data_IF_607689261925
#
_entry.id   IF_607689261925
#
_cell.length_a   1.000
_cell.length_b   1.000
_cell.length_c   1.000
_cell.angle_alpha   90.00
_cell.angle_beta   90.00
_cell.angle_gamma   90.00
#
_symmetry.space_group_name_H-M   'P 1'
#
loop_
_entity.id
_entity.type
_entity.pdbx_description
1 polymer ?
#
# COMPACT_ATOMS: atom_id res chain seq x y z
N UNK A 1 47.21 2.45 4.65
CA UNK A 1 46.70 2.68 3.53
C UNK A 1 45.09 1.95 2.68
N UNK A 2 45.15 2.40 1.89
CA UNK A 2 44.00 3.15 1.80
C UNK A 2 42.14 1.87 1.32
N UNK A 3 41.37 2.65 2.15
CA UNK A 3 40.16 2.43 0.90
C UNK A 3 39.97 1.44 -0.13
N UNK A 4 39.33 0.26 0.37
CA UNK A 4 38.28 -0.97 -0.88
C UNK A 4 36.97 -0.10 -0.47
N UNK A 5 37.17 0.66 -1.76
CA UNK A 5 35.75 1.22 -1.48
C UNK A 5 35.16 0.42 -2.30
N UNK A 6 33.51 0.01 -1.76
CA UNK A 6 32.72 -0.46 -1.95
C UNK A 6 31.71 0.06 -3.40
N UNK A 7 32.28 -1.13 -4.93
CA UNK A 7 31.37 -0.32 -5.65
C UNK A 7 30.78 -1.81 -5.84
N UNK A 8 29.28 -1.69 -5.76
CA UNK A 8 28.78 -2.17 -7.02
C UNK A 8 27.47 -1.13 -7.15
N UNK A 9 27.94 -1.43 -9.06
CA UNK A 9 27.02 0.17 -9.75
C UNK A 9 25.58 -0.77 -9.41
N UNK A 10 24.93 0.40 -9.08
CA UNK A 10 23.27 0.82 -10.15
C UNK A 10 22.52 0.08 -10.04
N UNK A 11 20.99 0.56 -9.20
CA UNK A 11 20.07 -0.10 -9.40
C UNK A 11 19.47 -1.60 -9.26
N UNK A 12 18.13 -1.63 -8.04
CA UNK A 12 17.53 -2.43 -8.19
C UNK A 12 17.10 -2.84 -9.73
N UNK A 13 16.50 -3.92 -10.46
CA UNK A 13 15.63 -3.64 -11.71
C UNK A 13 14.34 -2.92 -12.09
N UNK A 14 13.81 -2.28 -10.67
CA UNK A 14 12.66 -2.25 -10.06
C UNK A 14 12.77 -0.64 -9.97
N UNK A 15 14.10 0.41 -10.36
CA UNK A 15 14.19 1.58 -10.30
C UNK A 15 13.63 2.62 -9.21
N UNK A 16 14.29 1.80 -8.04
CA UNK A 16 14.00 2.46 -6.37
C UNK A 16 15.42 2.94 -6.40
N UNK A 17 15.96 4.12 -5.59
CA UNK A 17 17.01 5.36 -5.26
C UNK A 17 17.19 4.36 -4.09
N UNK A 18 18.83 4.01 -4.22
CA UNK A 18 19.87 4.17 -3.47
C UNK A 18 20.14 5.86 -2.64
N UNK A 19 19.61 6.38 -2.26
CA UNK A 19 20.40 7.41 -1.12
C UNK A 19 21.31 7.23 -0.31
N UNK A 20 22.27 7.19 -0.01
CA UNK A 20 23.10 6.72 1.18
C UNK A 20 22.60 6.39 2.58
N UNK A 21 22.67 5.82 3.29
CA UNK A 21 21.49 6.19 4.52
C UNK A 21 22.77 6.46 5.63
N UNK A 22 21.74 7.84 6.08
CA UNK A 22 23.13 8.79 7.22
C UNK A 22 22.66 7.55 8.22
N UNK A 23 22.11 6.28 8.59
CA UNK A 23 21.83 5.54 9.58
C UNK A 23 22.06 4.37 9.22
N UNK A 24 22.62 3.35 9.82
CA UNK A 24 22.34 1.76 9.44
C UNK A 24 21.83 1.48 11.04
N UNK A 25 20.44 0.39 11.28
CA UNK A 25 20.48 -0.21 12.63
C UNK A 25 19.80 -1.37 12.16
N UNK A 26 20.90 -2.20 12.68
CA UNK A 26 20.09 -3.50 13.58
C UNK A 26 19.30 -3.99 14.23
N UNK A 27 17.94 -3.97 14.04
CA UNK A 27 16.41 -4.34 14.15
C UNK A 27 16.98 -5.40 15.21
N UNK A 28 17.57 -6.47 15.13
CA UNK A 28 18.05 -7.78 16.29
C UNK A 28 18.65 -7.28 17.57
N UNK A 29 19.71 -6.31 17.27
CA UNK A 29 20.79 -5.96 18.17
C UNK A 29 20.00 -4.72 18.79
N UNK A 30 19.32 -3.97 17.86
CA UNK A 30 18.85 -2.73 19.02
C UNK A 30 17.82 -3.05 19.41
N UNK A 31 16.58 -3.52 19.04
CA UNK A 31 15.41 -4.15 19.30
C UNK A 31 14.28 -3.23 19.15
N UNK A 32 13.03 -3.92 18.76
CA UNK A 32 11.90 -3.28 18.00
C UNK A 32 11.62 -1.93 18.55
N UNK A 33 11.31 -1.73 19.86
CA UNK A 33 11.17 -0.92 20.86
C UNK A 33 11.89 0.50 20.15
N UNK A 34 13.12 0.27 20.45
CA UNK A 34 14.13 1.10 20.52
C UNK A 34 14.53 1.49 19.22
N UNK A 35 14.44 0.44 17.89
CA UNK A 35 14.51 1.23 16.43
C UNK A 35 13.31 2.25 16.57
N UNK A 36 12.01 1.86 17.11
CA UNK A 36 10.74 2.75 16.22
C UNK A 36 11.05 4.46 17.30
N UNK A 37 11.65 4.02 18.31
CA UNK A 37 12.10 5.07 19.22
C UNK A 37 12.83 5.95 18.62
N UNK A 38 13.98 5.47 18.20
CA UNK A 38 14.74 6.11 17.09
C UNK A 38 14.54 7.16 15.77
N UNK A 39 13.25 6.35 15.17
CA UNK A 39 12.92 6.69 14.16
C UNK A 39 11.34 8.07 14.41
N UNK A 40 10.90 7.24 15.13
CA UNK A 40 10.14 8.51 16.00
C UNK A 40 10.46 9.70 16.23
N UNK A 41 11.68 10.27 16.89
CA UNK A 41 12.54 11.10 17.10
C UNK A 41 12.94 11.46 16.03
N UNK A 42 13.48 11.44 14.90
CA UNK A 42 14.27 11.61 14.00
C UNK A 42 13.84 13.15 13.54
N UNK A 43 14.50 14.21 13.56
CA UNK A 43 14.03 15.84 13.12
C UNK A 43 13.64 15.76 11.49
N UNK A 44 13.60 14.64 10.65
CA UNK A 44 12.29 14.44 9.77
C UNK A 44 14.00 15.06 8.54
N UNK A 45 14.98 14.58 8.70
CA UNK A 45 16.07 14.61 7.61
C UNK A 45 16.69 13.46 7.72
N UNK A 46 16.28 12.24 8.37
CA UNK A 46 16.54 11.08 8.23
C UNK A 46 16.92 10.14 7.60
N UNK A 47 17.90 9.34 6.95
CA UNK A 47 18.02 8.13 5.91
C UNK A 47 18.19 6.88 6.79
N UNK A 48 17.29 6.05 7.14
CA UNK A 48 17.21 4.24 7.81
C UNK A 48 17.48 3.79 6.74
N UNK A 49 18.49 2.43 7.40
CA UNK A 49 18.68 1.60 6.42
C UNK A 49 18.69 0.64 7.78
N UNK A 50 17.30 -0.07 7.84
CA UNK A 50 16.81 -1.29 8.81
C UNK A 50 17.67 -2.47 8.43
N UNK A 51 17.77 -3.27 9.16
CA UNK A 51 18.70 -4.84 8.63
C UNK A 51 18.33 -6.11 9.75
N UNK A 52 18.30 -6.93 9.38
CA UNK A 52 18.08 -8.09 10.31
C UNK A 52 16.66 -7.83 10.63
N UNK A 53 15.32 -7.45 10.44
CA UNK A 53 14.23 -7.16 10.75
C UNK A 53 13.45 -8.39 10.95
N UNK A 54 14.07 -9.79 11.05
CA UNK A 54 13.00 -10.97 10.79
C UNK A 54 11.91 -11.15 11.17
N UNK A 55 11.10 -10.70 10.56
CA UNK A 55 9.81 -10.71 10.60
C UNK A 55 8.94 -9.97 11.48
N UNK A 56 9.66 -9.10 12.33
CA UNK A 56 9.30 -8.32 13.06
C UNK A 56 7.84 -7.18 12.83
N UNK A 57 6.77 -7.24 13.92
CA UNK A 57 5.84 -6.82 13.98
C UNK A 57 5.83 -5.12 14.16
N UNK A 58 5.20 -4.74 13.70
CA UNK A 58 4.79 -3.16 14.17
C UNK A 58 6.43 -2.27 14.35
N UNK A 59 7.09 -2.60 12.83
CA UNK A 59 7.87 -2.29 12.83
C UNK A 59 7.65 -0.73 12.05
N UNK A 60 8.27 0.14 12.19
CA UNK A 60 8.36 1.75 11.76
C UNK A 60 6.96 2.18 11.50
N UNK A 61 6.25 2.06 12.79
CA UNK A 61 5.07 2.55 12.56
C UNK A 61 4.89 3.81 13.87
N UNK A 62 3.92 4.49 13.50
CA UNK A 62 3.71 6.13 14.29
C UNK A 62 4.77 7.48 13.73
N UNK A 63 5.51 7.04 12.41
CA UNK A 63 6.16 8.31 11.94
C UNK A 63 5.39 9.35 11.22
N UNK A 64 5.87 10.80 12.27
CA UNK A 64 5.33 11.47 11.36
C UNK A 64 5.78 12.85 11.13
N UNK A 65 6.81 12.58 10.41
CA UNK A 65 8.64 12.92 9.81
C UNK A 65 8.74 12.86 8.69
N UNK A 66 8.99 13.38 7.55
CA UNK A 66 9.31 12.60 6.01
C UNK A 66 10.81 11.79 6.05
N UNK A 67 11.28 11.56 6.47
CA UNK A 67 12.44 10.91 6.60
C UNK A 67 12.17 9.20 5.36
N UNK A 68 13.05 9.04 4.97
CA UNK A 68 13.89 8.06 4.84
C UNK A 68 14.01 6.62 5.19
N UNK A 69 13.35 5.73 4.71
CA UNK A 69 12.92 4.28 5.64
C UNK A 69 13.16 3.38 4.69
N UNK A 70 14.22 2.37 4.88
CA UNK A 70 14.73 1.48 3.74
C UNK A 70 14.89 0.23 4.88
N UNK A 71 13.47 -0.74 5.01
CA UNK A 71 13.86 -2.25 6.06
C UNK A 71 14.37 -3.65 4.88
N UNK A 72 15.65 -4.01 5.40
CA UNK A 72 16.25 -4.71 4.02
C UNK A 72 15.65 -6.30 4.89
N UNK A 73 15.12 -6.70 4.19
CA UNK A 73 13.98 -7.85 4.65
C UNK A 73 12.71 -8.10 4.83
N UNK A 74 12.01 -8.92 5.14
CA UNK A 74 10.45 -9.46 5.42
C UNK A 74 10.01 -9.38 6.81
N UNK A 75 9.21 -8.08 6.95
CA UNK A 75 8.26 -7.96 8.41
C UNK A 75 7.17 -8.42 8.25
N UNK A 76 6.53 -8.27 9.54
CA UNK A 76 5.32 -8.90 10.01
C UNK A 76 4.08 -7.68 10.29
N UNK A 77 3.50 -8.18 10.97
CA UNK A 77 2.18 -7.41 11.18
C UNK A 77 2.09 -6.10 11.19
N UNK A 78 1.46 -5.25 10.89
CA UNK A 78 1.24 -3.71 10.89
C UNK A 78 2.69 -2.57 10.54
N UNK A 79 3.45 -3.05 9.96
CA UNK A 79 4.55 -1.96 9.03
C UNK A 79 3.72 -1.21 8.72
N UNK A 80 4.89 -0.25 8.62
CA UNK A 80 4.52 1.25 8.69
C UNK A 80 3.18 1.76 8.45
N UNK A 81 2.41 0.80 10.15
CA UNK A 81 1.02 1.64 10.65
C UNK A 81 1.35 2.54 10.72
N UNK A 82 -0.05 3.75 10.67
CA UNK A 82 -0.16 5.03 11.45
C UNK A 82 1.10 6.15 10.75
N UNK A 83 1.37 6.32 9.65
CA UNK A 83 2.53 7.02 8.99
C UNK A 83 1.55 7.85 8.37
N UNK A 84 2.17 8.81 8.78
CA UNK A 84 2.02 10.84 8.54
C UNK A 84 3.15 11.48 8.14
N UNK A 85 3.46 10.72 6.67
CA UNK A 85 4.42 11.74 6.35
C UNK A 85 6.00 10.91 5.58
N UNK A 86 6.44 9.88 6.53
CA UNK A 86 7.45 9.02 5.83
C UNK A 86 7.51 8.24 4.46
N UNK A 87 8.51 7.55 3.75
CA UNK A 87 8.83 6.97 2.53
C UNK A 87 9.54 6.11 3.03
N UNK A 88 8.55 5.01 3.46
CA UNK A 88 8.93 3.75 3.71
C UNK A 88 8.75 2.74 3.02
N UNK A 89 10.01 1.97 2.63
CA UNK A 89 10.23 0.80 1.42
C UNK A 89 10.89 -0.56 2.35
N UNK A 90 10.28 -1.61 2.28
CA UNK A 90 10.57 -3.15 2.09
C UNK A 90 10.99 -3.55 1.13
N UNK A 91 12.12 -4.01 1.47
CA UNK A 91 12.80 -5.30 0.45
C UNK A 91 12.14 -6.56 0.97
N UNK A 92 10.86 -7.06 1.28
CA UNK A 92 10.45 -8.24 1.43
C UNK A 92 8.79 -8.54 1.23
N UNK A 93 8.60 -9.71 1.42
CA UNK A 93 6.88 -9.71 1.99
C UNK A 93 6.82 -9.19 3.35
N UNK A 94 5.19 -8.42 3.54
CA UNK A 94 5.15 -7.86 4.72
C UNK A 94 3.61 -8.90 5.29
N UNK A 95 3.56 -8.85 6.79
CA UNK A 95 2.45 -9.23 7.32
C UNK A 95 1.24 -8.65 7.40
N UNK A 96 0.33 -9.07 7.87
CA UNK A 96 -1.51 -8.28 8.13
C UNK A 96 -0.96 -6.50 8.12
N UNK A 97 -1.71 -6.04 7.56
CA UNK A 97 -2.07 -4.68 8.02
C UNK A 97 -0.95 -3.46 7.74
N UNK A 98 -0.18 -4.12 6.50
CA UNK A 98 1.12 -3.03 6.21
C UNK A 98 0.01 -1.93 5.87
N UNK A 99 0.66 -0.58 6.58
CA UNK A 99 0.67 0.57 6.23
C UNK A 99 -1.47 0.85 7.07
N UNK A 100 -1.85 0.06 7.63
CA UNK A 100 -2.59 0.43 8.24
C UNK A 100 -3.12 1.82 9.25
N UNK A 101 -4.09 2.25 8.80
CA UNK A 101 -4.48 4.18 9.31
C UNK A 101 -3.20 4.93 9.13
N UNK A 102 -2.39 4.70 7.84
CA UNK A 102 -1.49 5.45 7.44
C UNK A 102 -3.03 6.94 7.15
N UNK A 103 -1.87 7.97 7.38
CA UNK A 103 -2.22 9.91 7.21
C UNK A 103 -1.79 10.63 5.44
N UNK A 104 -0.55 9.95 5.20
CA UNK A 104 0.69 10.59 4.30
C UNK A 104 1.47 9.71 4.20
N UNK A 105 1.90 10.36 3.18
CA UNK A 105 3.43 9.49 3.05
C UNK A 105 3.85 8.66 1.74
N UNK A 106 4.39 7.54 1.97
CA UNK A 106 4.68 6.18 0.87
C UNK A 106 5.06 5.44 1.41
N UNK A 107 4.40 3.76 1.42
CA UNK A 107 4.62 2.90 1.64
C UNK A 107 5.09 2.01 0.31
N UNK A 108 6.38 1.63 0.30
CA UNK A 108 6.45 0.59 -1.11
C UNK A 108 7.32 -1.13 -0.33
N UNK A 109 6.65 -2.02 -1.01
CA UNK A 109 6.74 -3.24 -0.50
C UNK A 109 7.21 -3.81 -2.38
N UNK A 110 8.33 -4.44 -1.82
CA UNK A 110 8.63 -5.57 -3.18
C UNK A 110 8.41 -6.08 -3.17
N UNK A 111 7.58 -7.04 -2.13
CA UNK A 111 7.06 -8.63 -2.15
C UNK A 111 5.51 -8.58 -2.09
N UNK A 112 5.09 -9.21 -1.43
CA UNK A 112 3.73 -9.48 -1.34
C UNK A 112 3.21 -8.97 -0.09
N UNK A 113 2.06 -8.52 0.00
CA UNK A 113 1.21 -7.59 1.29
C UNK A 113 0.01 -9.20 1.87
N UNK A 114 -0.04 -9.87 3.26
CA UNK A 114 -0.98 -10.49 3.78
C UNK A 114 -2.02 -9.50 3.87
N UNK A 115 -2.91 -10.08 4.66
CA UNK A 115 -4.30 -9.58 4.81
C UNK A 115 -4.36 -8.13 4.99
N UNK A 116 -5.68 -7.48 4.63
CA UNK A 116 -5.37 -6.03 5.40
C UNK A 116 -4.71 -4.78 4.90
N UNK A 117 -3.83 -4.82 3.78
CA UNK A 117 -3.29 -3.66 3.36
C UNK A 117 -3.64 -2.43 3.23
N UNK A 118 -3.17 -1.58 3.57
CA UNK A 118 -4.01 -0.68 3.75
C UNK A 118 -4.82 0.12 4.77
N UNK A 119 -5.38 -0.99 5.48
CA UNK A 119 -6.73 -0.80 6.10
C UNK A 119 -6.76 0.25 7.16
N UNK A 120 -7.71 1.19 6.48
CA UNK A 120 -8.76 2.22 7.58
C UNK A 120 -7.60 3.63 6.86
N UNK A 121 -6.95 3.19 6.33
CA UNK A 121 -6.09 4.68 5.61
C UNK A 121 -6.17 5.59 4.97
N UNK A 122 -6.34 7.12 5.22
CA UNK A 122 -6.74 8.11 5.20
C UNK A 122 -6.45 8.59 3.87
N UNK A 123 -5.01 8.44 3.99
CA UNK A 123 -4.32 8.96 2.75
C UNK A 123 -2.77 8.70 2.68
N UNK A 124 -1.69 8.88 1.27
CA UNK A 124 -0.87 8.53 1.31
C UNK A 124 -0.79 7.84 -0.01
N UNK A 125 0.60 7.08 -0.30
CA UNK A 125 0.37 5.81 -1.75
C UNK A 125 1.08 4.80 -1.01
N UNK A 126 0.18 3.17 -1.17
CA UNK A 126 0.70 2.25 -0.42
C UNK A 126 0.92 1.71 -1.98
N UNK A 127 2.38 0.83 -2.45
CA UNK A 127 2.73 0.39 -3.35
C UNK A 127 3.12 -1.44 -3.09
N UNK A 128 2.81 -2.15 -3.58
CA UNK A 128 2.86 -3.36 -3.30
C UNK A 128 3.00 -4.33 -4.90
N UNK A 129 4.75 -4.69 -5.14
CA UNK A 129 4.83 -5.19 -6.26
C UNK A 129 3.79 -6.82 -6.74
N UNK A 130 4.16 -7.53 -5.40
CA UNK A 130 3.66 -8.82 -5.64
C UNK A 130 2.20 -8.58 -5.46
N UNK A 131 1.44 -9.54 -4.37
CA UNK A 131 -0.22 -9.64 -4.60
C UNK A 131 -0.31 -8.87 -3.24
N UNK A 132 -1.35 -8.90 -2.90
CA UNK A 132 -1.92 -8.44 -1.39
C UNK A 132 -3.08 -9.49 -1.21
N UNK A 133 -3.40 -9.95 0.20
CA UNK A 133 -4.21 -11.22 0.58
C UNK A 133 -5.92 -10.27 0.42
N UNK A 134 -6.46 -11.25 1.71
CA UNK A 134 -8.00 -10.66 1.88
C UNK A 134 -7.97 -9.25 2.24
N UNK A 135 -8.96 -8.66 1.97
CA UNK A 135 -9.81 -7.21 2.71
C UNK A 135 -8.66 -6.39 2.23
N UNK A 136 -7.87 -6.38 1.25
CA UNK A 136 -7.02 -5.01 0.66
C UNK A 136 -7.71 -3.66 0.89
N UNK A 137 -7.20 -2.42 1.43
CA UNK A 137 -8.18 -1.68 1.76
C UNK A 137 -9.03 -1.68 2.22
N UNK A 138 -9.15 -2.74 3.34
CA UNK A 138 -10.90 -2.60 3.86
C UNK A 138 -11.05 -1.42 4.83
N UNK A 139 -12.33 -0.83 4.53
CA UNK A 139 -12.55 0.74 5.65
C UNK A 139 -11.55 1.81 4.76
N UNK A 140 -11.04 1.61 3.94
CA UNK A 140 -9.91 2.74 3.69
C UNK A 140 -11.05 4.10 3.42
N UNK A 141 -10.00 5.20 3.93
CA UNK A 141 -11.21 6.47 3.85
C UNK A 141 -10.00 7.81 2.85
N UNK A 142 -8.99 7.34 1.48
CA UNK A 142 -8.56 8.44 1.00
C UNK A 142 -6.67 7.88 0.36
N UNK A 143 -6.52 7.04 1.12
CA UNK A 143 -5.49 6.54 0.43
C UNK A 143 -6.01 5.82 -0.95
N UNK A 144 -4.28 6.12 -1.41
CA UNK A 144 -3.93 5.44 -2.93
C UNK A 144 -3.54 4.01 -2.82
N UNK A 145 -3.30 3.08 -3.60
CA UNK A 145 -3.44 1.67 -3.24
C UNK A 145 -3.05 0.87 -4.50
N UNK A 146 -1.58 0.69 -4.86
CA UNK A 146 -1.32 0.09 -5.79
C UNK A 146 -0.79 -1.43 -5.96
N UNK A 147 -1.35 -2.20 -6.31
CA UNK A 147 -0.98 -3.71 -6.63
C UNK A 147 -0.47 -3.91 -7.61
N UNK A 148 0.71 -4.59 -7.95
CA UNK A 148 1.19 -5.39 -9.24
C UNK A 148 1.35 -6.77 -9.12
N UNK A 149 0.54 -7.52 -8.49
CA UNK A 149 -0.52 -8.62 -8.44
C UNK A 149 -1.48 -8.68 -8.45
N UNK A 150 -1.99 -9.88 -7.50
CA UNK A 150 -3.82 -9.91 -7.47
C UNK A 150 -3.62 -9.72 -6.06
N UNK A 151 -5.05 -9.45 -5.84
CA UNK A 151 -5.95 -9.28 -4.42
C UNK A 151 -6.75 -10.16 -4.28
N UNK A 152 -6.85 -10.39 -2.71
CA UNK A 152 -7.51 -11.58 -2.09
C UNK A 152 -9.29 -11.05 -2.43
N UNK A 153 -9.50 -12.28 -1.68
CA UNK A 153 -11.82 -11.91 -1.45
C UNK A 153 -11.38 -10.49 -0.10
N UNK A 154 -13.11 -9.66 -0.68
CA UNK A 154 -13.24 -8.59 -0.21
C UNK A 154 -12.49 -7.31 0.48
N UNK A 155 -11.81 -7.16 -0.81
CA UNK A 155 -10.63 -6.23 -0.73
C UNK A 155 -11.75 -4.74 -1.05
N UNK A 156 -11.58 -3.96 -0.78
CA UNK A 156 -11.96 -2.69 -0.56
C UNK A 156 -13.35 -2.90 0.34
N UNK A 157 -13.77 -3.80 1.17
CA UNK A 157 -15.46 -3.77 2.05
C UNK A 157 -14.99 -2.46 2.80
N UNK A 158 -16.16 -2.68 2.84
CA UNK A 158 -16.18 -0.88 3.26
C UNK A 158 -16.12 0.55 3.03
N UNK A 159 -14.91 0.39 1.66
CA UNK A 159 -14.24 1.19 1.60
C UNK A 159 -15.17 2.59 1.58
N UNK A 160 -14.57 3.67 1.57
CA UNK A 160 -15.55 5.62 1.97
C UNK A 160 -14.89 5.77 0.87
N UNK A 161 -13.24 6.03 0.64
CA UNK A 161 -12.64 7.01 -0.63
C UNK A 161 -11.53 6.74 -0.31
N UNK A 162 -11.12 6.86 -1.74
CA UNK A 162 -9.30 6.53 -2.32
C UNK A 162 -9.23 5.67 -3.29
N UNK A 163 -8.24 5.25 -3.96
CA UNK A 163 -8.02 4.63 -5.29
C UNK A 163 -7.77 3.18 -4.92
N UNK A 164 -7.56 2.19 -5.56
CA UNK A 164 -7.41 0.79 -5.87
C UNK A 164 -6.71 0.71 -7.22
N UNK A 165 -5.57 0.22 -7.15
CA UNK A 165 -5.02 -0.21 -8.82
C UNK A 165 -4.38 -1.91 -8.72
N UNK A 166 -5.18 -2.49 -9.62
CA UNK A 166 -4.53 -4.07 -9.52
C UNK A 166 -4.38 -3.93 -10.85
N UNK A 167 -3.39 -4.53 -11.32
CA UNK A 167 -2.72 -5.30 -12.38
C UNK A 167 -2.63 -6.37 -12.80
N UNK A 168 -3.25 -7.47 -11.54
CA UNK A 168 -3.55 -8.71 -11.72
C UNK A 168 -5.19 -8.45 -11.36
N UNK A 169 -5.42 -10.26 -11.22
CA UNK A 169 -6.65 -10.91 -10.71
C UNK A 169 -7.84 -9.79 -9.67
N UNK A 170 -8.59 -9.78 -8.98
CA UNK A 170 -9.62 -9.94 -8.23
C UNK A 170 -10.37 -10.81 -7.53
N UNK A 171 -10.52 -11.31 -6.47
CA UNK A 171 -11.23 -12.39 -6.03
C UNK A 171 -12.15 -11.85 -5.41
N UNK A 172 -13.10 -12.58 -5.01
CA UNK A 172 -14.96 -12.81 -4.51
C UNK A 172 -14.99 -11.32 -3.81
N UNK A 173 -16.22 -11.24 -4.26
CA UNK A 173 -16.82 -9.83 -3.11
C UNK A 173 -16.26 -8.62 -2.92
N UNK A 174 -15.52 -8.27 -4.88
CA UNK A 174 -14.49 -6.94 -4.80
C UNK A 174 -15.78 -5.73 -4.07
N UNK A 175 -15.04 -4.98 -3.76
CA UNK A 175 -15.59 -3.96 -3.34
C UNK A 175 -17.10 -3.81 -2.31
N UNK A 176 -17.67 -4.67 -1.54
CA UNK A 176 -18.77 -4.66 -1.36
C UNK A 176 -19.13 -3.46 0.02
N UNK A 177 -20.03 -3.27 -0.35
CA UNK A 177 -20.60 -1.93 0.63
C UNK A 177 -19.96 -0.69 0.88
N UNK A 178 -19.03 -0.43 -0.41
CA UNK A 178 -18.19 0.60 -0.81
C UNK A 178 -19.06 2.02 -0.93
N UNK A 179 -18.24 3.26 -0.70
CA UNK A 179 -18.72 4.56 -1.10
C UNK A 179 -18.26 5.29 -2.10
N UNK A 180 -17.52 6.06 -1.94
CA UNK A 180 -16.73 6.91 -3.07
C UNK A 180 -15.06 6.32 -3.46
N UNK A 181 -14.81 5.40 -3.02
CA UNK A 181 -13.99 4.21 -3.78
C UNK A 181 -13.86 4.31 -5.25
N UNK A 182 -12.58 4.47 -5.99
CA UNK A 182 -12.48 4.42 -7.25
C UNK A 182 -11.69 2.87 -7.06
N UNK A 183 -11.84 1.81 -7.95
CA UNK A 183 -11.30 0.59 -8.01
C UNK A 183 -10.89 0.32 -9.58
N UNK A 184 -9.91 0.24 -9.81
CA UNK A 184 -9.42 0.09 -11.27
C UNK A 184 -8.93 -1.42 -11.45
N UNK A 185 -8.98 -2.22 -12.15
CA UNK A 185 -8.67 -3.69 -12.10
C UNK A 185 -8.26 -4.02 -13.65
N UNK A 186 -7.43 -4.13 -14.01
CA UNK A 186 -6.77 -4.97 -15.16
C UNK A 186 -7.22 -6.36 -15.53
N UNK A 187 -6.84 -7.53 -14.40
CA UNK A 187 -7.35 -8.34 -14.76
C UNK A 187 -8.71 -8.74 -14.37
N UNK A 188 -9.33 -10.33 -14.43
CA UNK A 188 -10.25 -10.99 -14.10
C UNK A 188 -11.06 -10.36 -12.58
N UNK A 189 -11.90 -10.48 -12.59
CA UNK A 189 -13.21 -10.06 -11.17
C UNK A 189 -13.67 -11.17 -11.06
N UNK A 190 -13.41 -11.31 -10.21
CA UNK A 190 -14.09 -13.02 -9.56
C UNK A 190 -15.81 -12.56 -9.47
N UNK A 191 -16.19 -11.73 -8.62
CA UNK A 191 -17.49 -11.32 -8.25
C UNK A 191 -17.44 -10.02 -7.34
N UNK A 192 -18.27 -9.15 -7.62
CA UNK A 192 -18.66 -8.12 -7.23
C UNK A 192 -19.68 -8.13 -5.59
N UNK A 193 -19.34 -7.27 -4.83
CA UNK A 193 -19.96 -7.26 -3.42
C UNK A 193 -20.83 -6.21 -3.37
N UNK A 194 -21.94 -6.76 -2.07
CA UNK A 194 -23.07 -5.66 -2.00
C UNK A 194 -22.44 -3.91 -2.51
N UNK A 195 -23.38 -3.51 -3.43
CA UNK A 195 -23.54 -1.94 -3.64
C UNK A 195 -22.23 -2.03 -4.38
N UNK A 196 -21.61 -3.03 -5.31
CA UNK A 196 -20.15 -2.49 -6.19
C UNK A 196 -20.62 -3.06 -7.89
N UNK A 197 -20.51 -2.08 -8.76
CA UNK A 197 -21.00 -1.99 -9.94
C UNK A 197 -19.64 -1.67 -10.68
N UNK A 198 -19.64 -2.20 -11.96
CA UNK A 198 -18.67 -1.64 -13.33
C UNK A 198 -19.23 -0.62 -13.32
N UNK A 199 -18.21 0.48 -13.24
CA UNK A 199 -18.64 2.08 -13.91
C UNK A 199 -18.27 2.21 -15.35
N UNK A 200 -18.55 3.03 -15.98
CA UNK A 200 -17.84 3.86 -17.34
C UNK A 200 -16.26 4.37 -16.98
N UNK A 201 -15.29 4.20 -17.86
CA UNK A 201 -14.13 4.57 -18.05
C UNK A 201 -13.92 5.79 -18.60
N UNK A 202 -14.12 6.91 -18.28
CA UNK A 202 -14.19 8.83 -18.62
C UNK A 202 -12.77 9.32 -18.88
N UNK A 203 -12.33 10.04 -19.25
CA UNK A 203 -11.05 10.50 -19.81
C UNK A 203 -10.62 11.35 -18.43
N UNK A 204 -11.34 11.50 -17.43
CA UNK A 204 -10.42 11.74 -16.01
C UNK A 204 -10.06 10.85 -14.97
N UNK A 205 -10.62 9.55 -15.78
CA UNK A 205 -10.39 8.22 -14.77
C UNK A 205 -8.83 7.98 -16.08
N UNK A 206 -9.17 8.01 -17.04
CA UNK A 206 -6.87 7.67 -17.48
C UNK A 206 -6.33 8.22 -16.90
N UNK A 207 -6.60 9.33 -17.02
CA UNK A 207 -5.83 10.65 -16.61
C UNK A 207 -5.32 10.63 -14.57
N UNK A 208 -6.18 9.70 -13.93
CA UNK A 208 -6.30 9.31 -12.42
C UNK A 208 -5.42 8.49 -12.39
N UNK A 209 -5.91 7.44 -13.16
CA UNK A 209 -5.36 5.95 -13.08
C UNK A 209 -3.55 6.67 -14.22
N UNK A 210 -3.45 6.70 -14.57
CA UNK A 210 -2.17 7.19 -15.51
C UNK A 210 -1.65 7.77 -14.73
N UNK A 211 -1.95 9.21 -13.30
CA UNK A 211 -0.76 9.63 -12.61
C UNK A 211 -0.64 8.43 -11.59
N UNK A 212 -1.12 7.53 -10.99
CA UNK A 212 -1.31 6.41 -10.10
C UNK A 212 -0.37 5.52 -10.65
N UNK A 213 -0.23 4.94 -11.73
CA UNK A 213 0.87 3.54 -12.71
C UNK A 213 2.16 5.42 -12.55
N UNK A 214 2.05 5.97 -12.78
CA UNK A 214 3.39 6.60 -13.10
C UNK A 214 4.24 6.98 -11.73
N UNK A 215 3.21 7.59 -10.55
CA UNK A 215 3.80 7.39 -9.05
C UNK A 215 4.36 5.68 -8.21
N UNK A 216 3.40 4.74 -9.04
CA UNK A 216 4.04 3.76 -8.74
C UNK A 216 5.10 3.13 -9.31
N UNK A 217 5.53 3.41 -10.16
CA UNK A 217 6.46 3.33 -11.27
C UNK A 217 6.27 2.05 -12.20
N UNK A 218 4.78 1.44 -12.25
CA UNK A 218 4.36 0.82 -13.37
C UNK A 218 4.78 0.88 -14.75
N UNK A 219 5.16 0.27 -15.69
CA UNK A 219 5.48 0.77 -17.08
C UNK A 219 4.99 -0.65 -17.77
N UNK A 220 5.06 -0.44 -19.31
CA UNK A 220 4.14 -1.76 -20.14
C UNK A 220 3.21 -1.79 -19.98
N UNK A 221 1.84 -1.10 -19.29
CA UNK A 221 0.64 -1.07 -19.08
C UNK A 221 0.27 0.19 -19.69
N UNK A 222 -1.29 0.21 -20.33
CA UNK A 222 -2.26 1.83 -20.73
C UNK A 222 -3.12 1.67 -19.72
N UNK A 223 -3.95 2.71 -20.06
CA UNK A 223 -5.20 2.64 -19.03
C UNK A 223 -6.38 2.29 -19.04
N UNK A 224 -6.31 2.13 -20.71
CA UNK A 224 -7.62 0.88 -21.29
C UNK A 224 -7.66 -0.41 -21.13
N UNK A 225 -6.57 -0.84 -20.97
CA UNK A 225 -6.46 -2.43 -19.89
C UNK A 225 -6.97 -2.62 -19.12
N UNK A 226 -7.76 -1.67 -18.77
CA UNK A 226 -8.47 -1.39 -17.27
C UNK A 226 -10.02 -1.32 -16.71
N UNK A 227 -10.66 -1.80 -15.94
CA UNK A 227 -12.73 -1.55 -16.02
C UNK A 227 -11.81 -1.16 -14.59
N UNK A 228 -13.57 -0.38 -14.48
CA UNK A 228 -13.15 0.58 -13.27
C UNK A 228 -14.39 0.20 -12.55
N UNK A 229 -14.55 -0.27 -11.56
CA UNK A 229 -15.56 -0.53 -10.16
C UNK A 229 -15.67 0.83 -9.41
N UNK A 230 -16.95 1.04 -8.55
CA UNK A 230 -17.49 1.95 -7.48
C UNK A 230 -18.91 1.52 -7.27
N UNK A 231 -18.88 2.51 -6.23
CA UNK A 231 -20.33 2.24 -5.61
C UNK A 231 -21.67 2.61 -6.51
N UNK A 232 -22.84 1.62 -6.36
CA UNK A 232 -24.01 1.83 -6.84
C UNK A 232 -24.93 2.99 -6.04
N UNK A 233 -24.13 3.62 -4.82
CA UNK A 233 -24.61 4.23 -4.14
C UNK A 233 -26.28 4.16 -3.89
N UNK A 234 -26.56 2.88 -3.63
CA UNK A 234 -28.18 2.08 -2.88
C UNK A 234 -27.51 2.09 -1.46
N UNK A 235 -26.51 1.76 -0.98
CA UNK A 235 -26.35 1.81 1.13
C UNK A 235 -26.15 2.90 1.11
N UNK A 236 -26.05 4.04 0.57
CA UNK A 236 -25.80 5.40 1.08
C UNK A 236 -26.45 5.65 2.10
N UNK A 237 -27.33 5.31 2.50
CA UNK A 237 -28.59 5.97 3.43
C UNK A 237 -29.66 4.81 3.58
N UNK A 238 -29.51 4.30 4.91
CA UNK A 238 -30.27 3.63 5.46
C UNK A 238 -32.09 3.30 5.14
N UNK A 239 -32.38 2.51 4.55
CA UNK A 239 -33.59 2.29 4.03
C UNK A 239 -34.25 0.49 4.17
N UNK A 240 -35.15 0.88 5.41
CA UNK A 240 -35.61 -0.10 6.14
C UNK A 240 -36.25 -1.48 4.80
N UNK A 241 -36.18 -0.79 3.26
CA UNK A 241 -36.64 -2.03 2.12
C UNK A 241 -35.59 -2.47 1.51
N UNK A 242 -34.23 -1.81 2.04
CA UNK A 242 -32.92 -2.42 1.69
C UNK A 242 -32.95 -3.35 2.65
N UNK A 243 -33.08 -3.81 3.76
CA UNK A 243 -32.72 -4.44 4.66
C UNK A 243 -31.62 -6.08 4.95
N UNK A 244 -32.25 -6.59 3.51
CA UNK A 244 -31.82 -7.54 2.86
C UNK A 244 -30.77 -7.84 2.29
N UNK A 245 -30.49 -6.54 1.83
CA UNK A 245 -28.86 -5.92 0.67
C UNK A 245 -27.65 -5.62 1.74
N UNK A 246 -28.18 -5.49 3.14
CA UNK A 246 -26.92 -5.02 3.99
C UNK A 246 -26.43 -6.21 4.68
#
# INVERSE_FOLDING_TARGET
>A
MPEQAYAPEDLTPDGYARTTPSQVIDVRETGLRETNRILQESDGTGRYLLTEPRGAHALAVGLDHPDEIVIDGPTGYYTAGMNDGAHVTVNGNVGVGVAENMMSGTVRVTGSASQSAGATAHGGLLVISGDAGARCGISMKGVDIVVGGSIGHMSCFMGQAGRLVVLGDAGDALGDSLYEVHIYVRGRVESLGADCVEKEMRPEHHTELGELLDRAGVTGVTTGEFRRYGSARTLYSFDVDNASAY
#
